data_IF_100875827597
#
_entry.id   IF_100875827597
#
_cell.length_a   1.000
_cell.length_b   1.000
_cell.length_c   1.000
_cell.angle_alpha   90.00
_cell.angle_beta   90.00
_cell.angle_gamma   90.00
#
_symmetry.space_group_name_H-M   'P 1'
#
loop_
_entity.id
_entity.type
_entity.pdbx_description
1 polymer ?
#
# COMPACT_ATOMS: atom_id res chain seq x y z
N UNK A 1 9.80 39.51 -46.92
CA UNK A 1 10.39 39.43 -45.76
C UNK A 1 10.08 39.33 -44.52
N UNK A 2 8.46 39.63 -44.22
CA UNK A 2 7.41 39.73 -43.33
C UNK A 2 6.62 38.19 -42.84
N UNK A 3 6.63 37.69 -43.90
CA UNK A 3 5.52 36.39 -43.92
C UNK A 3 6.35 35.29 -43.28
N UNK A 4 7.59 34.66 -43.40
CA UNK A 4 8.62 34.05 -42.64
C UNK A 4 8.61 34.20 -41.13
N UNK A 5 8.87 35.48 -40.51
CA UNK A 5 9.00 35.79 -39.61
C UNK A 5 7.46 35.63 -38.54
N UNK A 6 6.46 35.66 -39.18
CA UNK A 6 5.02 35.16 -39.26
C UNK A 6 4.87 34.01 -38.90
N UNK A 7 5.47 33.49 -39.99
CA UNK A 7 5.56 31.66 -40.07
C UNK A 7 6.10 30.93 -38.87
N UNK A 8 7.38 32.06 -38.40
CA UNK A 8 8.10 31.33 -37.14
C UNK A 8 7.58 31.69 -35.85
N UNK A 9 6.93 32.20 -35.88
CA UNK A 9 5.82 32.81 -34.65
C UNK A 9 5.33 32.00 -34.30
N UNK A 10 4.14 32.04 -35.29
CA UNK A 10 2.79 30.60 -34.99
C UNK A 10 3.60 29.03 -34.78
N UNK A 11 4.65 29.05 -34.85
CA UNK A 11 4.92 27.41 -34.86
C UNK A 11 5.57 27.71 -33.51
N UNK A 12 6.43 28.22 -33.03
CA UNK A 12 7.03 28.65 -31.74
C UNK A 12 5.65 28.65 -30.59
N UNK A 13 4.61 29.51 -31.25
CA UNK A 13 3.74 29.41 -30.42
C UNK A 13 2.73 27.77 -30.42
N UNK A 14 2.63 27.11 -31.40
CA UNK A 14 1.74 26.13 -31.74
C UNK A 14 2.91 25.07 -30.82
N UNK A 15 4.29 24.88 -30.74
CA UNK A 15 5.18 24.39 -29.65
C UNK A 15 4.69 24.42 -28.52
N UNK A 16 4.52 25.39 -27.83
CA UNK A 16 4.58 25.59 -26.44
C UNK A 16 3.39 25.44 -26.22
N UNK A 17 2.12 25.55 -27.15
CA UNK A 17 1.10 25.30 -26.73
C UNK A 17 0.62 23.54 -26.33
N UNK A 18 1.39 23.16 -27.07
CA UNK A 18 1.40 21.49 -27.23
C UNK A 18 2.24 20.69 -26.14
N UNK A 19 3.52 21.71 -26.06
CA UNK A 19 3.64 21.08 -24.41
C UNK A 19 3.75 21.36 -23.18
N UNK A 20 2.90 22.36 -23.20
CA UNK A 20 1.70 22.60 -22.03
C UNK A 20 1.04 21.65 -21.57
N UNK A 21 -0.05 21.63 -22.99
CA UNK A 21 -0.85 20.43 -22.70
C UNK A 21 -0.38 19.18 -22.60
N UNK A 22 0.60 18.70 -22.88
CA UNK A 22 1.49 17.27 -22.82
C UNK A 22 1.81 17.44 -21.68
N UNK A 23 2.23 18.47 -20.59
CA UNK A 23 2.91 18.54 -19.10
C UNK A 23 1.77 18.27 -18.51
N UNK A 24 0.65 19.09 -18.70
CA UNK A 24 -0.71 19.12 -18.11
C UNK A 24 -1.27 16.96 -17.76
N UNK A 25 -1.73 16.88 -19.13
CA UNK A 25 -1.48 15.39 -18.73
C UNK A 25 -0.75 14.17 -18.34
N UNK A 26 0.15 14.55 -18.46
CA UNK A 26 0.90 13.55 -17.37
C UNK A 26 1.00 13.90 -16.11
N UNK A 27 1.33 15.39 -15.58
CA UNK A 27 1.19 15.45 -14.31
C UNK A 27 -0.77 14.72 -13.83
N UNK A 28 -1.11 15.34 -14.40
CA UNK A 28 -2.82 14.12 -13.96
C UNK A 28 -3.02 12.70 -14.40
N UNK A 29 -1.96 12.29 -15.01
CA UNK A 29 -1.69 10.80 -15.17
C UNK A 29 -1.36 10.22 -13.75
N UNK A 30 -0.26 11.03 -13.60
CA UNK A 30 1.01 10.72 -12.19
C UNK A 30 0.03 10.71 -10.79
N UNK A 31 -0.87 11.43 -10.81
CA UNK A 31 -1.49 12.11 -10.14
C UNK A 31 -2.71 10.40 -9.42
N UNK A 32 -3.66 10.41 -10.62
CA UNK A 32 -4.42 9.07 -10.27
C UNK A 32 -3.45 7.79 -10.29
N UNK A 33 -2.26 7.82 -10.96
CA UNK A 33 -1.58 6.74 -10.07
C UNK A 33 -1.18 6.52 -8.58
N UNK A 34 -0.65 7.87 -8.12
CA UNK A 34 -0.67 7.99 -6.88
C UNK A 34 -1.41 7.35 -5.94
N UNK A 35 -2.68 7.59 -6.52
CA UNK A 35 -4.30 7.23 -5.40
C UNK A 35 -4.44 6.12 -5.49
N UNK A 36 -4.12 4.82 -6.18
CA UNK A 36 -4.21 3.43 -6.37
C UNK A 36 -3.68 2.96 -5.31
N UNK A 37 -3.10 3.20 -4.57
CA UNK A 37 -2.39 2.15 -3.56
C UNK A 37 -2.55 2.73 -1.90
N UNK A 38 -3.93 2.46 -1.81
CA UNK A 38 -4.16 2.32 -0.10
C UNK A 38 -5.50 1.11 -0.35
N UNK A 39 -5.75 0.60 -0.49
CA UNK A 39 -6.46 -0.43 0.29
C UNK A 39 -6.44 -1.07 1.28
N UNK A 40 -7.45 -0.62 1.91
CA UNK A 40 -6.96 -0.73 3.97
C UNK A 40 -7.78 -2.11 3.85
N UNK A 41 -7.11 -3.39 3.66
CA UNK A 41 -6.90 -4.35 3.83
C UNK A 41 -6.17 -5.23 5.45
N UNK A 42 -5.98 -4.72 6.09
CA UNK A 42 -5.39 -4.94 7.29
C UNK A 42 -6.01 -4.44 8.84
N UNK A 43 -6.95 -3.89 8.69
CA UNK A 43 -7.53 -3.38 10.19
C UNK A 43 -7.67 -4.57 11.62
N UNK A 44 -7.59 -5.79 11.48
CA UNK A 44 -7.64 -7.29 12.26
C UNK A 44 -6.20 -7.59 12.89
N UNK A 45 -5.45 -7.82 11.79
CA UNK A 45 -4.12 -7.92 12.00
C UNK A 45 -3.15 -7.38 13.05
N UNK A 46 -3.00 -6.48 12.50
CA UNK A 46 -2.41 -4.78 12.59
C UNK A 46 -2.74 -4.83 13.90
N UNK A 47 -4.33 -4.57 14.54
CA UNK A 47 -4.53 -4.43 16.00
C UNK A 47 -4.09 -5.51 17.30
N UNK A 48 -3.55 -6.69 16.79
CA UNK A 48 -2.80 -7.57 17.13
C UNK A 48 -1.96 -7.29 17.72
N UNK A 49 -1.42 -7.70 16.09
CA UNK A 49 0.44 -7.31 16.20
C UNK A 49 0.87 -6.61 16.88
N UNK A 50 0.35 -5.06 16.87
CA UNK A 50 0.23 -3.95 17.60
C UNK A 50 0.24 -3.94 19.26
N UNK A 51 -0.92 -4.66 19.78
CA UNK A 51 -1.50 -4.62 20.91
C UNK A 51 -0.83 -5.73 21.65
N UNK A 52 -0.32 -7.06 21.08
CA UNK A 52 0.41 -8.35 21.99
C UNK A 52 1.97 -8.40 21.64
N UNK A 53 2.11 -6.77 20.68
CA UNK A 53 3.77 -6.63 20.19
C UNK A 53 4.13 -8.40 19.57
N UNK A 54 3.34 -8.59 18.81
CA UNK A 54 4.01 -10.21 18.39
C UNK A 54 5.06 -10.06 17.14
N UNK A 55 6.15 -10.91 16.98
CA UNK A 55 7.04 -10.81 16.62
C UNK A 55 7.06 -12.03 15.54
N UNK A 56 7.10 -12.09 14.11
CA UNK A 56 7.29 -12.74 13.25
C UNK A 56 6.02 -12.79 12.12
N UNK A 57 6.18 -13.99 11.42
CA UNK A 57 4.44 -14.23 10.56
C UNK A 57 3.51 -15.38 11.08
N UNK A 58 2.09 -15.15 11.04
CA UNK A 58 1.07 -16.07 11.32
C UNK A 58 0.78 -17.30 10.51
N UNK A 59 1.00 -18.27 10.95
CA UNK A 59 0.88 -19.40 10.61
C UNK A 59 -0.52 -20.00 11.15
N UNK A 60 -1.75 -20.21 10.18
CA UNK A 60 -2.54 -21.09 10.78
C UNK A 60 -2.69 -22.26 10.81
N UNK A 61 -3.24 -22.95 12.13
CA UNK A 61 -3.31 -24.48 12.95
C UNK A 61 -4.21 -24.75 13.23
N UNK A 62 -5.02 -25.72 12.21
CA UNK A 62 -5.98 -26.56 11.67
C UNK A 62 -6.31 -27.59 13.04
N UNK A 63 -5.54 -27.62 13.42
CA UNK A 63 -6.05 -28.75 14.79
C UNK A 63 -6.14 -28.19 15.95
N UNK A 64 -5.59 -26.89 16.35
CA UNK A 64 -5.94 -26.04 17.48
C UNK A 64 -6.49 -24.96 17.42
N UNK A 65 -6.84 -24.76 16.63
CA UNK A 65 -7.97 -23.61 15.61
C UNK A 65 -7.33 -22.27 16.28
N UNK A 66 -5.87 -21.98 15.90
CA UNK A 66 -5.54 -20.82 16.51
C UNK A 66 -4.03 -20.46 15.27
N UNK A 67 -3.62 -19.41 15.49
CA UNK A 67 -2.26 -18.72 14.44
C UNK A 67 -1.10 -18.78 15.20
N UNK A 68 -0.41 -19.74 14.75
CA UNK A 68 0.74 -19.76 15.34
C UNK A 68 2.30 -18.88 14.29
N UNK A 69 3.25 -18.15 15.70
CA UNK A 69 3.79 -17.38 15.26
C UNK A 69 5.46 -18.03 14.69
N UNK A 70 5.72 -17.70 13.64
CA UNK A 70 7.58 -17.84 13.55
C UNK A 70 8.39 -16.58 13.05
N UNK A 71 9.62 -16.73 13.72
CA UNK A 71 10.31 -15.42 13.04
C UNK A 71 10.91 -16.16 11.91
N UNK A 72 11.90 -15.14 11.69
CA UNK A 72 12.53 -15.64 10.48
C UNK A 72 13.09 -16.87 9.66
N UNK A 73 13.83 -17.05 11.03
CA UNK A 73 14.43 -18.49 11.07
C UNK A 73 13.61 -19.48 11.11
N UNK A 74 12.55 -19.66 11.18
CA UNK A 74 11.16 -20.07 11.37
C UNK A 74 11.11 -21.24 12.77
N UNK A 75 11.83 -19.99 13.90
CA UNK A 75 11.04 -20.65 15.36
C UNK A 75 10.41 -20.27 15.77
N UNK A 76 9.47 -20.85 16.19
CA UNK A 76 8.03 -20.69 17.21
C UNK A 76 8.25 -19.78 17.97
N UNK A 77 7.46 -18.64 18.31
CA UNK A 77 7.54 -17.17 18.50
C UNK A 77 6.33 -17.16 20.06
N UNK A 78 5.25 -18.09 19.38
CA UNK A 78 3.72 -17.74 20.06
C UNK A 78 2.87 -17.91 19.34
N UNK A 79 1.76 -17.97 20.12
CA UNK A 79 0.42 -17.91 19.37
C UNK A 79 -0.58 -17.29 19.38
N UNK A 80 -1.72 -17.13 18.84
CA UNK A 80 -2.82 -16.13 18.99
C UNK A 80 -4.11 -16.99 18.68
N UNK A 81 -4.97 -16.95 20.02
CA UNK A 81 -6.13 -17.85 19.64
C UNK A 81 -7.45 -17.36 20.00
N UNK A 82 -8.68 -17.30 19.47
CA UNK A 82 -9.55 -16.96 20.23
C UNK A 82 -10.70 -17.30 21.53
N UNK A 83 -10.79 -16.87 22.71
CA UNK A 83 -11.73 -17.82 23.39
C UNK A 83 -12.96 -17.02 23.44
N UNK A 84 -13.67 -17.95 22.84
CA UNK A 84 -15.35 -18.01 22.86
C UNK A 84 -16.06 -18.04 24.21
N UNK A 85 -15.03 -18.01 25.78
CA UNK A 85 -16.35 -17.60 26.88
C UNK A 85 -15.89 -16.15 26.98
N UNK A 86 -14.58 -15.70 27.01
CA UNK A 86 -14.44 -14.37 27.23
C UNK A 86 -14.23 -13.72 25.81
N UNK A 87 -15.06 -14.02 24.68
CA UNK A 87 -15.48 -13.46 23.33
C UNK A 87 -13.85 -12.50 23.27
N UNK A 88 -12.93 -12.83 23.31
CA UNK A 88 -11.46 -12.03 23.15
C UNK A 88 -10.12 -13.31 22.61
N UNK A 89 -9.20 -12.04 21.84
CA UNK A 89 -8.25 -13.19 21.10
C UNK A 89 -7.01 -12.67 22.33
N UNK A 90 -6.41 -14.09 22.70
CA UNK A 90 -5.69 -14.46 24.07
C UNK A 90 -3.90 -14.61 23.04
N UNK A 91 -3.48 -13.78 23.45
CA UNK A 91 -1.92 -14.19 22.60
C UNK A 91 -1.29 -15.03 24.29
N UNK A 92 -0.19 -16.04 23.67
CA UNK A 92 0.22 -16.93 24.52
C UNK A 92 1.80 -17.02 23.55
N UNK A 93 2.69 -15.76 24.24
CA UNK A 93 3.81 -15.92 23.57
C UNK A 93 5.16 -16.95 24.36
N UNK A 94 6.42 -16.48 24.02
CA UNK A 94 7.26 -17.16 24.60
C UNK A 94 7.80 -15.81 25.63
#
# INVERSE_FOLDING_TARGET
MSDKQTGETMIKTLFFRVFVVLTIIISLASLAFAGSSYTIVDNAWDYYYYAFKIKGYPTFNSLYDRYDFYDLAGTYCGSLKYNNILENWEYFGI
#
